data_IF_259172242980
#
_entry.id   IF_259172242980
#
_cell.length_a   1.000
_cell.length_b   1.000
_cell.length_c   1.000
_cell.angle_alpha   90.00
_cell.angle_beta   90.00
_cell.angle_gamma   90.00
#
_symmetry.space_group_name_H-M   'P 1'
#
loop_
_entity.id
_entity.type
_entity.pdbx_description
1 polymer ?
#
# COMPACT_ATOMS: atom_id res chain seq x y z
N UNK A 1 28.29 13.82 3.73
CA UNK A 1 27.23 13.43 4.75
C UNK A 1 26.88 12.38 5.19
N UNK A 2 26.63 12.78 7.03
CA UNK A 2 25.81 11.51 7.76
C UNK A 2 24.06 11.95 7.19
N UNK A 3 23.58 11.26 6.68
CA UNK A 3 22.40 10.70 6.16
C UNK A 3 21.15 10.81 7.64
N UNK A 4 20.37 11.12 7.65
CA UNK A 4 19.37 10.62 9.16
C UNK A 4 19.51 9.08 8.85
N UNK A 5 18.82 8.57 9.80
CA UNK A 5 19.16 7.13 10.19
C UNK A 5 17.78 6.27 9.16
N UNK A 6 17.09 6.74 8.78
CA UNK A 6 15.94 6.67 7.89
C UNK A 6 16.08 6.72 5.99
N UNK A 7 17.49 7.20 5.88
CA UNK A 7 17.50 7.52 4.35
C UNK A 7 18.76 6.83 3.94
N UNK A 8 18.06 5.90 2.79
CA UNK A 8 18.98 4.77 2.15
C UNK A 8 20.09 5.68 1.70
N UNK A 9 21.22 5.22 0.92
CA UNK A 9 22.02 5.36 -0.19
C UNK A 9 21.70 4.42 -1.15
N UNK A 10 21.65 5.48 -2.07
CA UNK A 10 21.28 4.28 -3.57
C UNK A 10 22.18 3.06 -3.65
N UNK A 11 22.01 2.19 -4.00
CA UNK A 11 22.68 0.88 -4.48
C UNK A 11 22.19 0.86 -5.68
N UNK A 12 22.55 1.18 -7.19
CA UNK A 12 22.51 0.19 -8.63
C UNK A 12 22.34 -0.65 -8.46
N UNK A 13 22.13 -1.43 -9.07
CA UNK A 13 21.72 -2.62 -9.82
C UNK A 13 20.86 -3.25 -11.11
N UNK A 14 21.75 -3.30 -12.11
CA UNK A 14 21.21 -3.45 -13.24
C UNK A 14 20.01 -4.01 -13.65
N UNK A 15 19.00 -3.81 -14.08
CA UNK A 15 17.81 -4.60 -14.32
C UNK A 15 17.59 -5.58 -15.39
N UNK A 16 17.21 -6.98 -15.00
CA UNK A 16 17.14 -7.87 -16.11
C UNK A 16 15.89 -7.59 -17.17
N UNK A 17 15.17 -6.05 -17.08
CA UNK A 17 14.11 -6.09 -17.79
C UNK A 17 14.18 -4.95 -18.73
N UNK A 18 14.19 -5.52 -19.75
CA UNK A 18 14.90 -4.17 -20.82
C UNK A 18 13.88 -2.61 -20.72
N UNK A 19 13.00 -2.55 -20.50
CA UNK A 19 12.23 -1.48 -20.27
C UNK A 19 12.78 -0.70 -19.00
N UNK A 20 13.33 -1.29 -18.09
CA UNK A 20 13.69 -0.82 -16.58
C UNK A 20 15.43 0.02 -16.53
N UNK A 21 16.18 -0.89 -17.47
CA UNK A 21 17.47 -0.46 -17.80
C UNK A 21 17.71 1.46 -18.34
N UNK A 22 18.77 1.05 -17.31
CA UNK A 22 19.22 2.65 -17.05
C UNK A 22 18.35 3.55 -16.81
N UNK A 23 17.89 3.35 -16.02
CA UNK A 23 17.20 4.17 -15.30
C UNK A 23 16.87 4.29 -13.25
N UNK A 24 17.93 4.92 -13.04
CA UNK A 24 18.67 5.02 -11.68
C UNK A 24 17.56 4.93 -10.66
N UNK A 25 16.57 5.43 -10.76
CA UNK A 25 15.35 5.84 -9.94
C UNK A 25 14.89 3.84 -9.66
N UNK A 26 14.89 3.57 -10.86
CA UNK A 26 14.22 1.74 -11.22
C UNK A 26 15.52 0.73 -10.19
N UNK A 27 16.68 1.12 -10.70
CA UNK A 27 17.62 0.47 -10.68
C UNK A 27 18.34 0.21 -9.19
N UNK A 28 17.86 1.60 -7.98
CA UNK A 28 17.87 1.68 -6.61
C UNK A 28 16.94 0.55 -5.96
N UNK A 29 15.97 0.23 -6.62
CA UNK A 29 14.66 -0.49 -5.56
C UNK A 29 15.18 -1.91 -5.97
N UNK A 30 15.40 -2.94 -4.84
CA UNK A 30 14.63 -4.33 -4.49
C UNK A 30 15.00 -5.16 -6.05
N UNK A 31 15.22 -6.02 -6.49
CA UNK A 31 14.95 -6.69 -7.82
C UNK A 31 13.82 -7.38 -7.48
N UNK A 32 13.01 -7.63 -8.51
CA UNK A 32 11.52 -8.12 -8.33
C UNK A 32 11.56 -9.84 -7.82
N UNK A 33 11.12 -10.18 -6.60
CA UNK A 33 11.52 -11.10 -6.03
C UNK A 33 10.49 -12.19 -6.59
N UNK A 34 10.74 -13.45 -6.75
CA UNK A 34 10.51 -14.61 -7.07
C UNK A 34 9.15 -15.00 -5.89
N UNK A 35 8.23 -15.68 -6.54
CA UNK A 35 6.53 -15.75 -5.52
C UNK A 35 7.37 -16.58 -4.62
N UNK A 36 8.12 -17.62 -4.01
CA UNK A 36 8.57 -17.87 -3.01
C UNK A 36 9.47 -17.00 -2.22
N UNK A 37 10.43 -16.39 -2.25
CA UNK A 37 11.20 -15.55 -1.99
C UNK A 37 9.93 -14.48 -1.06
N UNK A 38 9.44 -13.41 -1.81
CA UNK A 38 8.31 -12.84 -1.34
C UNK A 38 7.22 -13.29 -0.64
N UNK A 39 7.19 -14.38 -0.32
CA UNK A 39 5.97 -14.90 0.45
C UNK A 39 7.14 -15.08 2.03
N UNK A 40 8.30 -15.30 2.23
CA UNK A 40 8.96 -15.40 3.31
C UNK A 40 9.35 -13.99 3.60
N UNK A 41 9.35 -12.81 2.47
CA UNK A 41 9.97 -11.68 3.19
C UNK A 41 8.52 -11.20 4.20
N UNK A 42 7.21 -11.63 3.16
CA UNK A 42 6.03 -11.22 3.94
C UNK A 42 5.75 -11.81 4.78
N UNK A 43 6.21 -12.67 5.27
CA UNK A 43 5.56 -13.76 6.14
C UNK A 43 6.11 -13.08 7.49
N UNK A 44 4.52 -12.79 8.96
CA UNK A 44 5.29 -12.06 9.91
C UNK A 44 6.36 -13.28 11.16
N UNK A 45 7.04 -12.57 11.36
CA UNK A 45 8.13 -13.55 12.77
C UNK A 45 7.30 -14.09 14.06
N UNK A 46 6.57 -14.48 14.79
CA UNK A 46 6.11 -14.47 15.46
C UNK A 46 7.01 -15.38 16.64
N UNK A 47 7.18 -14.63 17.81
CA UNK A 47 8.53 -15.50 18.32
C UNK A 47 7.55 -16.07 19.48
N UNK A 48 7.80 -17.56 18.95
CA UNK A 48 6.95 -18.44 19.91
C UNK A 48 8.09 -20.12 20.23
N UNK A 49 8.21 -20.04 21.52
CA UNK A 49 8.23 -20.70 21.96
C UNK A 49 7.51 -22.36 22.72
N UNK A 50 7.45 -23.17 21.83
CA UNK A 50 6.68 -24.51 22.05
C UNK A 50 6.26 -24.76 23.79
N UNK A 51 7.98 -25.01 24.02
CA UNK A 51 7.94 -25.20 25.73
C UNK A 51 7.20 -24.17 26.64
N UNK A 52 6.89 -23.10 26.07
CA UNK A 52 6.01 -21.88 27.21
C UNK A 52 4.90 -22.30 27.90
N UNK A 53 4.50 -23.14 28.02
CA UNK A 53 3.93 -23.98 29.25
C UNK A 53 4.18 -24.04 30.48
N UNK A 54 5.41 -23.70 30.72
CA UNK A 54 6.21 -23.31 32.16
C UNK A 54 5.84 -22.15 32.47
N UNK A 55 5.72 -21.24 31.51
CA UNK A 55 5.66 -19.60 32.07
C UNK A 55 4.30 -19.60 33.02
N UNK A 56 4.34 -18.70 33.83
CA UNK A 56 2.74 -18.50 34.55
C UNK A 56 2.24 -17.77 33.51
N UNK A 57 0.93 -17.94 34.21
CA UNK A 57 -0.21 -17.24 33.20
C UNK A 57 -0.44 -16.01 32.57
N UNK A 58 -0.20 -15.30 33.85
CA UNK A 58 0.23 -13.59 33.42
C UNK A 58 1.41 -13.75 32.26
N UNK A 59 2.00 -14.51 32.18
CA UNK A 59 3.14 -14.19 31.09
C UNK A 59 2.83 -14.87 29.63
N UNK A 60 2.11 -15.69 30.15
CA UNK A 60 1.36 -16.61 29.21
C UNK A 60 0.51 -15.76 27.72
N UNK A 61 0.09 -14.99 28.87
CA UNK A 61 -1.22 -14.07 28.26
C UNK A 61 -0.49 -13.12 27.89
N UNK A 62 0.86 -12.50 28.00
CA UNK A 62 1.47 -11.20 27.74
C UNK A 62 1.93 -11.50 25.92
N UNK A 63 2.63 -12.76 25.97
CA UNK A 63 3.68 -13.55 24.87
C UNK A 63 2.29 -13.53 23.98
N UNK A 64 1.47 -14.32 24.17
CA UNK A 64 0.01 -14.61 23.38
C UNK A 64 -0.50 -13.58 22.37
N UNK A 65 -0.70 -12.20 23.06
CA UNK A 65 -1.20 -10.92 22.38
C UNK A 65 -0.12 -10.74 21.21
N UNK A 66 1.12 -11.35 21.50
CA UNK A 66 2.35 -10.58 19.95
C UNK A 66 1.94 -11.09 18.83
N UNK A 67 0.80 -12.37 19.10
CA UNK A 67 0.22 -12.50 17.75
C UNK A 67 -0.72 -11.18 17.27
N UNK A 68 -1.29 -10.60 17.90
CA UNK A 68 -2.15 -9.79 17.32
C UNK A 68 -1.51 -8.21 16.22
N UNK A 69 0.17 -8.31 16.72
CA UNK A 69 1.12 -7.71 16.09
C UNK A 69 2.10 -8.25 14.75
N UNK A 70 2.39 -9.36 15.44
CA UNK A 70 3.28 -10.10 14.32
C UNK A 70 3.02 -11.39 13.31
N UNK A 71 1.84 -11.75 13.64
CA UNK A 71 1.28 -12.90 12.93
C UNK A 71 0.85 -12.17 11.37
N UNK A 72 1.45 -12.35 10.20
CA UNK A 72 1.17 -12.55 8.81
C UNK A 72 1.64 -13.53 8.09
N UNK A 73 0.21 -14.06 7.39
CA UNK A 73 0.28 -15.21 7.00
C UNK A 73 0.31 -15.16 5.45
N UNK A 74 1.21 -14.73 4.59
CA UNK A 74 1.18 -14.54 3.02
C UNK A 74 -0.03 -15.55 2.10
N UNK A 75 -0.74 -14.90 1.76
CA UNK A 75 -1.89 -15.66 0.54
C UNK A 75 -1.91 -15.15 -0.24
N UNK A 76 -2.50 -15.95 -1.72
CA UNK A 76 -2.81 -16.13 -2.57
C UNK A 76 -2.44 -13.93 -3.36
N UNK A 77 -3.77 -13.49 -2.31
CA UNK A 77 -4.35 -12.41 -2.27
C UNK A 77 -3.48 -10.89 -2.26
N UNK A 78 -2.03 -11.46 -2.15
CA UNK A 78 -1.04 -10.39 -1.33
C UNK A 78 0.00 -10.65 -2.37
N UNK A 79 0.28 -11.93 -2.97
CA UNK A 79 1.15 -11.99 -4.13
C UNK A 79 0.78 -11.19 -5.05
N UNK A 80 -0.40 -11.51 -5.49
CA UNK A 80 -1.51 -10.36 -6.60
C UNK A 80 -1.39 -9.24 -6.60
N UNK A 81 -1.26 -8.28 -5.08
CA UNK A 81 -1.42 -7.43 -4.72
C UNK A 81 0.00 -6.90 -4.84
N UNK A 82 0.92 -7.44 -4.45
CA UNK A 82 2.64 -7.05 -4.71
C UNK A 82 3.15 -7.18 -5.93
N UNK A 83 2.58 -8.00 -6.89
CA UNK A 83 3.01 -7.71 -8.20
C UNK A 83 2.32 -5.94 -8.82
N UNK A 84 1.27 -6.31 -8.33
CA UNK A 84 0.40 -4.64 -8.71
C UNK A 84 0.98 -3.60 -8.65
N UNK A 85 2.05 -3.31 -7.19
CA UNK A 85 2.05 -2.54 -6.63
C UNK A 85 3.59 -1.91 -7.11
N UNK A 86 4.43 -3.26 -7.40
CA UNK A 86 5.70 -3.57 -8.10
C UNK A 86 5.34 -3.03 -9.50
N UNK A 87 4.63 -3.00 -10.39
CA UNK A 87 4.24 -2.77 -11.78
C UNK A 87 4.29 -1.53 -11.37
N UNK A 88 3.39 -0.42 -10.18
CA UNK A 88 2.90 0.47 -10.40
C UNK A 88 4.05 1.53 -10.22
N UNK A 89 5.11 1.27 -8.73
CA UNK A 89 6.48 1.86 -8.51
C UNK A 89 7.57 2.00 -10.04
N UNK A 90 7.23 0.81 -10.37
CA UNK A 90 8.62 0.92 -11.38
C UNK A 90 8.16 1.59 -12.49
N UNK A 91 6.66 1.51 -12.97
CA UNK A 91 6.04 1.71 -14.38
C UNK A 91 5.90 3.42 -14.09
N UNK A 92 5.88 4.11 -12.72
CA UNK A 92 5.52 5.63 -12.37
C UNK A 92 7.16 6.26 -12.48
N UNK A 93 8.49 5.36 -12.49
CA UNK A 93 9.39 5.93 -13.03
C UNK A 93 10.11 6.09 -14.35
N UNK A 94 9.49 5.38 -15.52
CA UNK A 94 9.60 4.71 -16.67
C UNK A 94 9.44 6.29 -17.34
N UNK A 95 8.64 7.05 -17.42
CA UNK A 95 8.72 8.15 -17.93
C UNK A 95 9.29 9.11 -16.97
N UNK A 96 9.89 9.31 -16.14
CA UNK A 96 10.50 10.35 -15.06
C UNK A 96 11.93 10.10 -14.62
N UNK A 97 12.67 9.40 -15.80
CA UNK A 97 14.14 8.93 -15.84
C UNK A 97 14.98 9.91 -15.46
N UNK A 98 15.51 9.78 -14.08
CA UNK A 98 16.54 11.39 -14.02
C UNK A 98 17.75 11.35 -15.01
N UNK A 99 18.18 10.36 -15.78
CA UNK A 99 19.51 9.98 -16.32
C UNK A 99 19.07 10.70 -17.65
N UNK A 100 17.80 10.66 -18.05
CA UNK A 100 17.58 10.95 -19.82
C UNK A 100 17.14 12.66 -19.48
N UNK A 101 17.09 13.20 -18.18
CA UNK A 101 16.28 14.65 -18.20
C UNK A 101 14.94 14.41 -18.38
N UNK A 102 14.18 13.59 -18.12
CA UNK A 102 12.73 13.75 -18.51
C UNK A 102 12.46 14.09 -17.02
N UNK A 103 13.03 13.58 -16.10
CA UNK A 103 12.87 14.40 -14.38
C UNK A 103 12.53 15.73 -14.57
N UNK A 104 13.30 16.49 -15.24
CA UNK A 104 13.87 18.11 -15.51
C UNK A 104 12.51 18.12 -15.93
N UNK A 105 12.10 18.13 -17.05
CA UNK A 105 10.96 18.73 -17.89
C UNK A 105 9.55 18.62 -17.33
N UNK A 106 9.36 17.52 -16.33
CA UNK A 106 8.28 17.34 -15.60
C UNK A 106 8.33 18.18 -14.42
N UNK A 107 9.49 18.84 -13.89
CA UNK A 107 10.27 19.36 -12.93
C UNK A 107 9.73 21.02 -13.24
N UNK A 108 10.39 21.47 -14.69
CA UNK A 108 9.88 22.72 -15.58
C UNK A 108 8.47 23.16 -15.90
N UNK A 109 7.56 21.86 -16.13
CA UNK A 109 6.01 21.41 -16.12
C UNK A 109 5.52 22.43 -15.12
N UNK A 110 6.00 21.70 -14.22
CA UNK A 110 5.49 21.83 -12.48
C UNK A 110 5.73 23.91 -12.11
N UNK A 111 7.10 23.88 -12.41
CA UNK A 111 7.42 25.01 -12.34
C UNK A 111 5.93 26.13 -13.22
N UNK A 112 6.26 25.83 -14.37
CA UNK A 112 5.50 26.78 -15.15
C UNK A 112 3.88 26.73 -15.08
N UNK A 113 3.16 25.69 -14.49
CA UNK A 113 1.96 25.68 -13.76
C UNK A 113 1.89 26.55 -12.16
N UNK A 114 2.67 26.60 -12.18
CA UNK A 114 2.94 27.58 -10.45
C UNK A 114 2.78 28.80 -10.90
N UNK A 115 3.43 28.97 -11.58
CA UNK A 115 4.11 30.52 -11.99
C UNK A 115 2.49 31.08 -12.67
N UNK A 116 2.28 30.40 -13.31
CA UNK A 116 0.54 30.64 -14.38
C UNK A 116 -0.81 30.54 -13.70
N UNK A 117 -0.47 29.84 -12.77
CA UNK A 117 -1.95 29.56 -11.86
C UNK A 117 -2.69 28.11 -12.77
N UNK A 118 -2.15 27.81 -13.65
CA UNK A 118 -3.04 27.39 -15.02
C UNK A 118 -2.69 25.67 -14.58
N UNK A 119 -3.18 24.99 -14.20
CA UNK A 119 -3.35 23.52 -14.19
C UNK A 119 -2.73 22.63 -15.30
N UNK A 120 -3.17 23.45 -16.81
CA UNK A 120 -2.87 22.74 -18.30
C UNK A 120 -2.21 23.35 -18.83
N UNK A 121 -0.86 24.64 -18.06
CA UNK A 121 0.16 25.27 -18.15
C UNK A 121 1.63 24.29 -18.39
N UNK A 122 1.98 24.32 -19.59
CA UNK A 122 3.51 23.50 -19.90
C UNK A 122 4.59 23.78 -20.48
N UNK A 123 5.63 23.48 -20.44
CA UNK A 123 6.90 24.22 -20.99
C UNK A 123 7.10 23.52 -22.36
N UNK A 124 7.77 22.00 -22.02
CA UNK A 124 7.81 20.88 -22.80
C UNK A 124 7.11 20.34 -23.00
N UNK A 125 6.35 19.55 -24.23
CA UNK A 125 5.69 18.45 -24.65
C UNK A 125 5.22 17.33 -23.76
N UNK A 126 4.30 17.21 -23.23
CA UNK A 126 4.10 16.27 -22.02
C UNK A 126 4.79 14.65 -22.52
N UNK A 127 5.53 14.38 -22.06
CA UNK A 127 5.60 13.00 -21.88
C UNK A 127 3.83 12.04 -21.34
N UNK A 128 3.44 10.82 -22.22
CA UNK A 128 2.86 10.07 -21.53
C UNK A 128 2.70 9.84 -20.40
N UNK A 129 1.89 10.67 -19.79
CA UNK A 129 1.83 9.77 -18.54
C UNK A 129 1.70 8.35 -17.99
N UNK A 130 3.00 7.61 -17.64
CA UNK A 130 2.78 6.40 -17.25
C UNK A 130 2.32 5.90 -15.73
N UNK A 131 1.41 6.97 -15.22
CA UNK A 131 1.27 6.79 -14.03
C UNK A 131 0.05 6.00 -13.89
N UNK A 132 -0.62 5.20 -13.30
CA UNK A 132 -1.68 4.30 -13.53
C UNK A 132 -2.11 4.41 -12.04
N UNK A 133 -3.81 3.98 -11.57
CA UNK A 133 -4.17 4.05 -10.61
C UNK A 133 -4.89 2.16 -10.19
N UNK A 134 -4.77 2.16 -9.07
CA UNK A 134 -5.39 0.86 -8.33
C UNK A 134 -6.15 0.80 -7.11
N UNK A 135 -7.39 0.37 -7.51
CA UNK A 135 -8.60 0.66 -6.45
C UNK A 135 -8.31 -0.74 -5.36
N UNK A 136 -8.46 -0.50 -4.25
CA UNK A 136 -8.66 -1.81 -3.23
C UNK A 136 -9.07 -1.62 -2.56
N UNK A 137 -10.50 -2.42 -2.49
CA UNK A 137 -12.09 -2.22 -2.41
C UNK A 137 -12.66 -3.56 -1.32
N UNK A 138 -12.55 -3.59 -0.52
CA UNK A 138 -13.05 -5.10 0.63
C UNK A 138 -13.54 -4.12 2.28
N UNK A 139 -13.96 -5.19 2.44
CA UNK A 139 -14.90 -5.22 3.95
C UNK A 139 -13.77 -4.57 5.24
N UNK A 140 -14.11 -4.08 6.35
CA UNK A 140 -13.02 -3.36 7.14
C UNK A 140 -12.45 -4.71 7.80
N UNK A 141 -11.50 -4.98 8.26
CA UNK A 141 -10.91 -6.08 9.03
C UNK A 141 -10.61 -7.21 7.85
N UNK A 142 -10.51 -6.99 6.67
CA UNK A 142 -9.79 -7.62 5.99
C UNK A 142 -8.61 -7.66 5.69
N UNK A 143 -7.63 -6.93 6.64
CA UNK A 143 -6.19 -6.50 6.25
C UNK A 143 -6.02 -5.85 5.28
N UNK A 144 -6.73 -5.04 4.43
CA UNK A 144 -6.07 -4.24 2.92
C UNK A 144 -5.14 -3.14 3.09
N UNK A 145 -4.84 -2.34 4.29
CA UNK A 145 -3.91 -1.23 4.89
C UNK A 145 -2.86 -1.94 5.59
N UNK A 146 -2.86 -3.05 6.21
CA UNK A 146 -2.07 -3.98 6.62
C UNK A 146 -1.04 -4.83 5.79
N UNK A 147 -1.88 -5.21 4.50
CA UNK A 147 -1.05 -5.91 3.43
C UNK A 147 -0.22 -4.29 2.81
N UNK A 148 -0.94 -3.70 2.42
CA UNK A 148 -0.14 -2.59 1.82
C UNK A 148 0.85 -2.12 1.94
N UNK A 149 0.80 -1.76 3.77
CA UNK A 149 2.01 -1.57 4.41
C UNK A 149 3.29 -2.48 4.06
N UNK A 150 2.82 -3.61 4.44
CA UNK A 150 3.67 -5.10 4.80
C UNK A 150 4.59 -5.15 3.23
N UNK A 151 3.90 -5.02 2.17
CA UNK A 151 4.69 -4.65 0.94
C UNK A 151 5.20 -3.51 0.47
N UNK A 152 4.58 -2.42 0.77
CA UNK A 152 5.76 -0.97 1.01
C UNK A 152 6.76 -1.43 2.19
N UNK A 153 6.80 -1.98 3.27
CA UNK A 153 7.79 -2.30 3.59
C UNK A 153 9.31 -2.47 3.11
N UNK A 154 8.68 -3.77 1.93
CA UNK A 154 9.80 -4.50 1.61
C UNK A 154 10.54 -3.96 0.42
N UNK A 155 10.27 -2.67 0.21
CA UNK A 155 11.30 -1.36 -0.31
C UNK A 155 11.55 0.08 0.78
N UNK A 156 12.83 0.13 0.18
CA UNK A 156 13.33 1.55 0.65
C UNK A 156 12.52 2.68 0.66
N UNK A 157 11.94 3.50 1.84
CA UNK A 157 11.18 4.45 1.60
C UNK A 157 11.54 5.87 1.15
N UNK A 158 12.73 6.01 1.48
CA UNK A 158 13.60 7.36 1.44
C UNK A 158 14.87 7.09 0.67
N UNK A 159 15.14 7.04 -0.64
CA UNK A 159 16.84 7.01 -1.29
C UNK A 159 17.08 7.73 -1.54
N UNK A 160 18.81 8.61 -1.15
CA UNK A 160 19.27 9.56 -1.57
C UNK A 160 20.04 9.07 -2.99
N UNK A 161 20.18 9.93 -3.74
CA UNK A 161 20.53 9.33 -5.69
C UNK A 161 22.60 10.22 -5.23
N UNK A 162 23.45 9.78 -4.51
CA UNK A 162 24.58 11.04 -4.51
C UNK A 162 24.54 11.66 -5.56
N UNK A 163 24.71 10.61 -7.14
CA UNK A 163 25.41 11.02 -8.22
C UNK A 163 24.39 12.49 -8.81
N UNK A 164 23.37 12.39 -8.52
CA UNK A 164 22.11 13.48 -9.07
C UNK A 164 21.80 14.54 -7.87
N UNK A 165 21.98 14.09 -6.60
CA UNK A 165 21.70 15.02 -5.28
C UNK A 165 20.03 15.24 -5.43
N UNK A 166 20.11 14.02 -5.29
CA UNK A 166 18.19 13.54 -5.65
C UNK A 166 17.53 12.84 -4.56
N UNK A 167 16.67 12.71 -4.08
CA UNK A 167 15.81 11.93 -2.99
C UNK A 167 14.94 11.69 -3.67
N UNK A 168 14.40 9.98 -2.99
CA UNK A 168 13.41 9.46 -4.12
C UNK A 168 12.45 8.75 -2.96
N UNK A 169 11.26 9.63 -2.76
CA UNK A 169 10.09 8.61 -2.08
C UNK A 169 9.73 7.27 -2.57
N UNK A 170 10.00 5.95 -2.22
CA UNK A 170 9.53 5.13 -3.28
C UNK A 170 7.77 5.03 -2.63
N UNK A 171 7.35 5.64 -2.05
CA UNK A 171 6.33 5.38 -1.33
C UNK A 171 6.06 6.11 -0.76
N UNK A 172 4.66 7.37 -0.77
CA UNK A 172 3.90 7.90 0.47
C UNK A 172 2.69 7.68 0.62
N UNK A 173 2.41 7.51 2.12
CA UNK A 173 0.82 6.72 2.68
C UNK A 173 0.35 8.36 3.05
N UNK A 174 -0.66 8.26 3.17
CA UNK A 174 -1.54 9.27 3.35
C UNK A 174 -3.26 8.55 3.94
N UNK A 175 -3.77 9.41 4.78
CA UNK A 175 -4.85 9.15 5.06
C UNK A 175 -5.86 10.13 5.12
N UNK A 176 -7.33 9.74 4.30
CA UNK A 176 -8.51 11.03 4.23
C UNK A 176 -8.78 11.38 5.41
N UNK A 177 -8.72 12.51 5.30
CA UNK A 177 -9.10 13.37 6.72
C UNK A 177 -10.52 12.90 6.85
N UNK A 178 -10.64 13.14 8.49
CA UNK A 178 -12.08 12.56 8.60
C UNK A 178 -13.15 13.94 8.13
N UNK A 179 -12.73 14.84 7.81
CA UNK A 179 -13.51 15.82 7.31
C UNK A 179 -13.99 16.00 6.20
N UNK A 180 -13.47 14.92 5.19
CA UNK A 180 -13.68 14.59 4.03
C UNK A 180 -13.59 15.63 2.95
N UNK A 181 -12.43 16.49 3.68
CA UNK A 181 -12.00 17.70 2.82
C UNK A 181 -10.65 17.66 2.04
N UNK A 182 -10.86 17.94 1.02
CA UNK A 182 -9.78 17.74 -0.14
C UNK A 182 -8.50 18.36 -0.01
N UNK A 183 -8.72 20.04 0.60
CA UNK A 183 -7.96 21.08 1.35
C UNK A 183 -6.89 20.36 2.26
N UNK A 184 -7.56 19.41 3.39
CA UNK A 184 -6.96 18.65 4.37
C UNK A 184 -6.42 17.72 3.73
N UNK A 185 -6.56 17.08 2.69
CA UNK A 185 -5.97 15.66 2.40
C UNK A 185 -4.76 16.19 1.22
N UNK A 186 -5.06 17.31 0.92
CA UNK A 186 -3.30 18.15 0.04
C UNK A 186 -2.44 18.20 1.35
N UNK A 187 -2.84 19.07 2.48
CA UNK A 187 -2.32 18.98 3.53
C UNK A 187 -1.37 18.17 4.16
N UNK A 188 -2.11 17.29 4.13
CA UNK A 188 -1.41 15.63 4.40
C UNK A 188 -0.53 14.92 3.80
N UNK A 189 -1.23 15.26 2.82
CA UNK A 189 0.33 15.19 1.90
C UNK A 189 1.78 15.37 2.48
N UNK A 190 1.84 17.05 2.39
CA UNK A 190 2.97 17.55 2.56
C UNK A 190 3.68 17.28 4.00
N UNK A 191 2.50 17.13 5.60
CA UNK A 191 2.79 16.71 6.51
C UNK A 191 3.77 15.33 6.86
N UNK A 192 2.80 14.21 5.42
CA UNK A 192 4.17 13.12 5.55
C UNK A 192 5.15 13.32 5.04
N UNK A 193 5.23 13.98 3.81
CA UNK A 193 7.09 14.28 3.25
C UNK A 193 7.83 15.05 4.29
N UNK A 194 7.07 16.04 4.93
CA UNK A 194 7.80 16.78 5.85
C UNK A 194 8.39 16.00 6.74
N UNK A 195 7.75 15.02 7.46
CA UNK A 195 8.18 13.78 8.33
C UNK A 195 9.01 12.80 8.10
N UNK A 196 9.39 12.99 6.08
CA UNK A 196 10.05 11.68 6.14
C UNK A 196 12.03 12.27 5.67
N UNK A 197 11.52 13.82 4.64
CA UNK A 197 12.49 14.52 4.56
C UNK A 197 12.85 16.00 5.36
N UNK A 198 12.30 15.61 6.35
CA UNK A 198 12.68 16.94 7.14
C UNK A 198 12.50 18.12 6.81
N UNK A 199 11.51 18.61 5.82
CA UNK A 199 10.88 19.61 5.14
C UNK A 199 10.14 20.43 5.88
N UNK A 200 9.58 21.21 5.46
CA UNK A 200 9.08 21.84 6.05
C UNK A 200 7.68 22.65 5.02
N UNK A 201 7.64 22.14 3.75
CA UNK A 201 6.16 21.84 2.75
C UNK A 201 5.03 22.39 3.56
N UNK A 202 4.60 21.58 4.90
CA UNK A 202 3.67 22.45 5.09
C UNK A 202 3.03 23.89 5.75
N UNK A 203 4.18 24.04 6.26
CA UNK A 203 4.13 25.82 6.45
C UNK A 203 4.08 26.32 5.34
N UNK A 204 5.14 25.73 4.56
CA UNK A 204 5.25 27.00 3.16
C UNK A 204 4.57 26.84 2.07
N UNK A 205 3.44 25.65 1.96
CA UNK A 205 2.19 25.71 0.98
C UNK A 205 0.63 25.62 2.01
N UNK A 206 1.12 25.32 3.34
CA UNK A 206 -0.38 25.29 4.41
C UNK A 206 -1.15 26.33 4.42
N UNK A 207 -0.60 27.63 3.67
CA UNK A 207 -1.40 29.07 3.91
C UNK A 207 -2.68 29.06 3.35
N UNK A 208 -3.78 29.62 4.31
CA UNK A 208 -4.89 29.62 4.91
C UNK A 208 -5.69 29.99 2.59
N UNK A 209 -5.10 30.78 2.35
CA UNK A 209 -5.61 31.25 0.85
C UNK A 209 -5.61 30.20 -0.42
N UNK A 210 -4.90 29.65 -0.44
CA UNK A 210 -4.72 28.17 -1.27
C UNK A 210 -5.98 27.94 -1.65
N UNK A 211 -6.72 27.86 -3.12
CA UNK A 211 -7.58 26.78 -3.26
C UNK A 211 -7.11 25.19 -3.53
N UNK A 212 -7.63 24.87 -4.18
CA UNK A 212 -7.29 22.96 -4.07
C UNK A 212 -6.77 22.84 -4.63
N UNK A 213 -7.10 23.49 -6.36
CA UNK A 213 -6.10 23.83 -7.54
C UNK A 213 -4.16 23.93 -7.47
N UNK A 214 -4.45 24.93 -6.80
CA UNK A 214 -3.40 25.61 -5.79
C UNK A 214 -2.42 24.78 -5.77
N UNK A 215 -3.04 23.84 -3.97
CA UNK A 215 -2.27 22.99 -3.63
C UNK A 215 -1.96 21.69 -4.15
N UNK A 216 -2.97 21.52 -5.59
CA UNK A 216 -2.80 20.25 -6.00
C UNK A 216 -1.49 20.61 -7.12
N UNK A 217 -1.31 21.33 -7.54
CA UNK A 217 -0.17 22.26 -8.17
C UNK A 217 1.15 21.67 -7.19
N UNK A 218 1.09 22.11 -6.40
CA UNK A 218 2.19 22.12 -5.21
C UNK A 218 2.80 20.91 -5.16
N UNK A 219 1.57 20.00 -4.81
CA UNK A 219 1.39 18.14 -5.09
C UNK A 219 2.11 17.87 -5.75
N UNK A 220 2.02 18.11 -6.94
CA UNK A 220 2.71 17.86 -8.24
C UNK A 220 4.10 17.97 -8.04
N UNK A 221 4.34 19.10 -7.99
CA UNK A 221 5.98 19.80 -7.92
C UNK A 221 7.10 18.96 -6.97
N UNK A 222 6.53 18.80 -5.44
CA UNK A 222 6.92 18.28 -4.31
C UNK A 222 6.82 16.76 -4.92
N UNK A 223 5.83 16.32 -5.14
CA UNK A 223 6.12 14.57 -5.84
C UNK A 223 7.36 14.70 -7.06
N UNK A 224 7.70 15.22 -8.41
CA UNK A 224 8.38 15.07 -8.71
C UNK A 224 9.69 15.43 -8.33
N UNK A 225 9.99 16.43 -7.51
CA UNK A 225 10.73 17.23 -6.70
C UNK A 225 11.54 16.06 -5.96
N UNK A 226 11.08 15.36 -5.28
CA UNK A 226 11.35 14.36 -4.25
C UNK A 226 11.18 12.77 -4.98
N UNK A 227 10.67 12.40 -6.42
CA UNK A 227 10.65 11.59 -7.01
C UNK A 227 10.00 10.58 -6.34
N UNK A 228 8.84 10.60 -5.79
CA UNK A 228 7.64 9.86 -5.20
C UNK A 228 7.05 8.86 -6.23
N UNK A 229 7.66 7.56 -5.76
CA UNK A 229 6.96 6.55 -6.60
C UNK A 229 5.46 6.03 -7.24
N UNK A 230 4.76 5.74 -5.46
CA UNK A 230 3.62 5.64 -5.55
C UNK A 230 2.91 6.23 -4.60
N UNK A 231 1.48 6.98 -4.94
CA UNK A 231 0.72 7.63 -3.78
C UNK A 231 0.02 6.60 -3.27
N UNK A 232 -0.46 6.22 -1.74
CA UNK A 232 -1.04 5.64 -1.19
C UNK A 232 -2.30 6.57 -0.31
N UNK A 233 -3.13 6.08 -0.87
CA UNK A 233 -4.57 6.54 0.01
C UNK A 233 -5.45 6.35 0.22
N UNK A 234 -5.19 6.06 1.80
CA UNK A 234 -6.01 5.27 2.67
C UNK A 234 -7.40 5.53 3.53
N UNK A 235 -8.46 4.77 3.30
CA UNK A 235 -9.57 5.43 4.07
C UNK A 235 -10.66 6.26 3.07
N UNK A 236 -10.23 5.93 2.03
CA UNK A 236 -11.14 6.99 0.92
C UNK A 236 -12.89 7.04 1.02
N UNK A 237 -13.30 6.08 1.89
CA UNK A 237 -14.83 6.29 1.97
C UNK A 237 -15.11 7.76 3.03
N UNK A 238 -14.26 8.11 4.02
CA UNK A 238 -14.13 9.46 4.15
C UNK A 238 -14.52 10.34 3.81
N UNK A 239 -13.98 10.78 2.30
CA UNK A 239 -14.13 11.74 1.54
C UNK A 239 -15.68 11.78 0.70
N UNK A 240 -16.18 10.51 0.85
CA UNK A 240 -17.69 10.62 0.25
C UNK A 240 -19.21 10.76 1.03
N UNK A 241 -18.36 11.58 2.28
CA UNK A 241 -19.69 11.76 3.03
C UNK A 241 -20.05 13.15 2.81
N UNK A 242 -19.97 14.24 1.75
CA UNK A 242 -20.80 14.91 1.73
C UNK A 242 -21.35 14.98 0.56
N UNK A 243 -22.46 15.08 0.18
CA UNK A 243 -23.65 15.16 -1.21
C UNK A 243 -22.90 15.42 -2.37
N UNK A 244 -23.75 14.66 -3.19
CA UNK A 244 -23.63 14.48 -5.04
C UNK A 244 -22.54 15.62 -5.57
N UNK A 245 -22.69 17.00 -5.57
CA UNK A 245 -21.73 17.73 -5.24
C UNK A 245 -20.37 17.47 -5.13
N UNK A 246 -19.88 16.83 -3.85
CA UNK A 246 -18.67 16.65 -3.69
C UNK A 246 -17.97 15.40 -3.99
N UNK A 247 -18.60 14.30 -4.68
CA UNK A 247 -18.36 12.92 -5.28
C UNK A 247 -17.87 13.22 -6.74
N UNK A 248 -18.54 14.20 -7.68
CA UNK A 248 -18.45 14.96 -8.70
C UNK A 248 -16.59 15.23 -8.69
N UNK A 249 -16.36 16.42 -7.87
CA UNK A 249 -15.13 17.12 -7.59
C UNK A 249 -13.90 16.44 -6.92
N UNK A 250 -14.39 15.75 -6.56
CA UNK A 250 -13.53 14.48 -5.82
C UNK A 250 -12.94 13.74 -6.89
N UNK A 251 -13.73 13.03 -7.97
CA UNK A 251 -13.43 12.48 -8.97
C UNK A 251 -12.60 13.30 -10.01
N UNK A 252 -12.61 14.37 -10.15
CA UNK A 252 -12.69 15.28 -11.16
C UNK A 252 -10.73 15.69 -10.22
N UNK A 253 -10.37 15.82 -8.90
CA UNK A 253 -9.22 16.19 -7.94
C UNK A 253 -8.37 14.78 -8.23
N UNK A 254 -8.93 13.21 -7.95
CA UNK A 254 -8.32 12.34 -8.19
C UNK A 254 -7.60 11.68 -9.78
N UNK A 255 -8.23 12.39 -11.06
CA UNK A 255 -7.87 12.39 -12.35
C UNK A 255 -7.12 13.46 -12.59
N UNK A 256 -7.31 14.69 -11.81
CA UNK A 256 -6.02 15.92 -12.12
C UNK A 256 -4.53 15.32 -11.05
N UNK A 257 -4.93 14.29 -9.92
CA UNK A 257 -3.69 14.09 -8.96
C UNK A 257 -2.66 13.11 -10.25
N UNK A 258 -3.88 11.89 -10.47
CA UNK A 258 -3.17 10.97 -11.74
C UNK A 258 -2.50 11.80 -12.88
N UNK A 259 -3.21 12.44 -13.48
CA UNK A 259 -2.87 13.08 -14.59
C UNK A 259 -1.62 14.46 -14.78
N UNK A 260 -1.90 15.10 -13.78
CA UNK A 260 -1.02 16.04 -13.44
C UNK A 260 -0.03 15.84 -12.57
N UNK A 261 -0.09 15.15 -11.68
CA UNK A 261 1.46 14.44 -10.97
C UNK A 261 2.18 13.56 -11.94
N UNK A 262 1.50 13.40 -12.51
CA UNK A 262 2.35 11.83 -12.85
C UNK A 262 2.67 10.76 -12.13
N UNK A 263 1.99 10.91 -11.10
CA UNK A 263 2.19 9.86 -9.82
C UNK A 263 1.28 8.36 -9.65
N UNK A 264 1.75 7.09 -9.82
CA UNK A 264 0.82 5.99 -9.88
C UNK A 264 0.36 6.57 -8.39
N UNK A 265 -1.52 6.19 -8.17
CA UNK A 265 -2.24 6.45 -6.87
C UNK A 265 -2.91 4.70 -7.20
N UNK A 266 -2.82 4.52 -5.04
CA UNK A 266 -3.63 3.12 -4.87
C UNK A 266 -4.43 3.88 -3.89
N UNK A 267 -5.68 3.54 -4.09
CA UNK A 267 -6.95 4.02 -3.93
C UNK A 267 -7.45 2.65 -2.93
N UNK A 268 -7.05 2.58 -1.44
CA UNK A 268 -7.62 2.02 -0.23
C UNK A 268 -8.61 2.16 0.56
N UNK A 269 -9.83 1.38 0.35
CA UNK A 269 -11.34 1.99 0.61
C UNK A 269 -12.27 0.40 0.86
N UNK A 270 -13.46 0.76 1.91
CA UNK A 270 -14.21 0.07 1.90
C UNK A 270 -15.80 0.38 0.96
N UNK A 271 -16.07 -0.76 0.66
CA UNK A 271 -17.34 -1.15 -0.40
C UNK A 271 -18.31 0.48 -0.15
N UNK A 272 -18.18 1.28 0.80
CA UNK A 272 -18.96 2.62 1.11
C UNK A 272 -18.38 3.55 0.05
N UNK A 273 -17.03 3.47 -0.53
CA UNK A 273 -16.46 4.18 -1.25
C UNK A 273 -16.52 3.83 -2.91
N UNK A 274 -17.87 2.33 -3.15
CA UNK A 274 -18.05 2.46 -4.45
C UNK A 274 -18.10 3.31 -5.07
N UNK A 275 -18.60 4.11 -5.13
CA UNK A 275 -19.49 5.63 -6.22
C UNK A 275 -18.21 6.40 -6.46
N UNK A 276 -17.44 6.44 -5.51
CA UNK A 276 -16.11 6.72 -6.09
C UNK A 276 -15.22 6.04 -7.38
N UNK A 277 -14.99 5.01 -6.67
CA UNK A 277 -14.28 4.04 -7.27
C UNK A 277 -15.16 3.74 -8.84
N UNK A 278 -16.56 3.33 -8.82
CA UNK A 278 -17.17 3.41 -10.38
C UNK A 278 -17.29 4.26 -11.12
N UNK A 279 -16.82 5.75 -10.80
CA UNK A 279 -16.66 7.04 -11.61
C UNK A 279 -15.25 7.24 -12.25
N UNK A 280 -14.25 6.15 -11.28
CA UNK A 280 -12.55 6.31 -11.38
C UNK A 280 -12.76 5.21 -12.61
N UNK A 281 -13.45 4.20 -12.43
CA UNK A 281 -13.36 3.07 -13.69
C UNK A 281 -13.49 3.19 -14.81
N UNK A 282 -15.36 4.36 -14.79
CA UNK A 282 -15.39 4.93 -16.30
C UNK A 282 -14.31 6.07 -16.86
N UNK A 283 -13.36 6.43 -15.91
CA UNK A 283 -12.15 7.31 -16.58
C UNK A 283 -11.12 6.70 -16.73
N UNK A 284 -11.09 5.01 -15.94
CA UNK A 284 -9.88 4.45 -16.33
C UNK A 284 -9.73 3.68 -17.43
N UNK A 285 -11.34 4.02 -18.22
CA UNK A 285 -11.27 3.03 -19.30
C UNK A 285 -10.27 3.78 -20.52
N UNK A 286 -10.06 4.93 -20.12
CA UNK A 286 -9.29 6.30 -21.16
C UNK A 286 -7.84 6.34 -20.81
N UNK A 287 -7.24 5.89 -19.13
CA UNK A 287 -6.10 6.05 -18.89
C UNK A 287 -6.02 3.99 -18.60
N UNK A 288 -4.81 4.10 -18.97
CA UNK A 288 -3.81 2.63 -18.34
C UNK A 288 -3.76 2.27 -16.99
N UNK A 289 -5.00 2.22 -16.37
CA UNK A 289 -4.78 1.73 -15.15
C UNK A 289 -4.91 0.36 -14.77
N UNK A 290 -4.45 -0.31 -13.66
CA UNK A 290 -3.91 -1.34 -13.12
C UNK A 290 -5.41 -2.32 -12.76
N UNK A 291 -6.10 -1.66 -12.24
CA UNK A 291 -8.16 -1.80 -12.59
C UNK A 291 -8.66 -2.18 -10.83
N UNK A 292 -9.15 -2.66 -10.83
CA UNK A 292 -9.72 -2.96 -9.05
C UNK A 292 -9.10 -3.84 -8.98
N UNK A 293 -9.30 -4.31 -7.23
CA UNK A 293 -9.15 -5.49 -6.74
C UNK A 293 -9.98 -5.51 -5.37
N UNK A 294 -10.73 -6.62 -5.57
CA UNK A 294 -11.56 -6.67 -4.56
C UNK A 294 -11.63 -6.96 -3.49
N UNK A 295 -11.19 -7.33 -2.25
CA UNK A 295 -10.38 -8.36 -1.01
C UNK A 295 -11.57 -8.39 -0.13
N UNK A 296 -11.87 -9.41 -0.32
CA UNK A 296 -13.19 -10.31 0.18
C UNK A 296 -12.56 -10.84 0.89
N UNK A 297 -13.21 -11.57 2.32
CA UNK A 297 -13.28 -12.53 3.22
C UNK A 297 -12.52 -13.34 3.04
N UNK A 298 -11.95 -14.05 3.65
CA UNK A 298 -11.11 -15.67 3.33
C UNK A 298 -12.31 -16.79 2.83
N UNK A 299 -12.42 -17.38 1.86
CA UNK A 299 -13.75 -18.52 1.77
C UNK A 299 -13.32 -19.66 2.15
N UNK A 300 -14.77 -19.83 2.98
CA UNK A 300 -14.02 -21.73 3.60
C UNK A 300 -13.85 -22.83 2.51
N UNK A 301 -14.26 -23.02 1.60
CA UNK A 301 -14.43 -24.11 0.66
C UNK A 301 -13.73 -23.35 -0.51
N UNK A 302 -13.05 -23.40 -1.88
CA UNK A 302 -12.37 -23.24 -2.34
C UNK A 302 -12.34 -24.70 -3.65
N UNK A 303 -13.32 -24.83 -4.45
CA UNK A 303 -12.58 -26.14 -5.40
C UNK A 303 -11.83 -26.07 -5.89
N UNK A 304 -10.85 -25.92 -5.64
CA UNK A 304 -9.26 -26.22 -6.65
C UNK A 304 -8.74 -27.54 -6.81
N UNK A 305 -8.51 -28.34 -7.44
CA UNK A 305 -8.13 -29.44 -7.47
C UNK A 305 -6.68 -29.02 -8.44
N UNK A 306 -5.53 -30.01 -8.04
CA UNK A 306 -4.61 -30.09 -8.15
C UNK A 306 -4.60 -30.29 -9.48
N UNK A 307 -3.72 -29.65 -10.48
CA UNK A 307 -3.45 -30.21 -11.78
C UNK A 307 -2.85 -31.50 -12.38
N UNK A 308 -1.83 -31.57 -11.13
CA UNK A 308 -0.55 -32.60 -11.21
C UNK A 308 -1.23 -33.93 -10.72
N UNK A 309 -2.08 -33.74 -9.36
CA UNK A 309 -1.83 -34.74 -8.91
C UNK A 309 -3.82 -35.67 -8.63
N UNK A 310 -4.72 -34.32 -9.56
CA UNK A 310 -6.16 -34.36 -9.38
C UNK A 310 -6.65 -34.53 -7.70
N UNK A 311 -6.13 -34.23 -7.10
CA UNK A 311 -6.31 -33.49 -5.43
C UNK A 311 -7.04 -32.49 -5.18
N UNK A 312 -8.06 -32.22 -4.63
CA UNK A 312 -8.35 -31.32 -3.83
C UNK A 312 -7.44 -30.63 -3.21
N UNK A 313 -6.88 -28.97 -3.63
CA UNK A 313 -5.81 -28.39 -3.25
C UNK A 313 -6.43 -28.01 -1.63
N UNK A 314 -5.55 -27.92 -0.58
CA UNK A 314 -6.12 -27.00 1.01
C UNK A 314 -6.61 -25.70 0.60
N UNK A 315 -7.72 -25.05 1.43
CA UNK A 315 -7.90 -24.17 1.16
C UNK A 315 -7.30 -23.38 1.46
N UNK A 316 -7.11 -21.47 1.16
CA UNK A 316 -5.89 -20.48 2.47
C UNK A 316 -6.67 -20.97 3.50
N UNK A 317 -7.92 -20.75 4.02
CA UNK A 317 -8.76 -20.81 5.01
C UNK A 317 -7.79 -22.59 5.39
N UNK A 318 -7.74 -23.57 5.05
CA UNK A 318 -7.20 -24.18 5.90
C UNK A 318 -5.41 -24.21 6.09
N UNK A 319 -5.17 -23.78 5.11
CA UNK A 319 -3.55 -23.33 5.71
C UNK A 319 -3.22 -22.49 6.37
N UNK A 320 -4.13 -21.01 6.13
CA UNK A 320 -4.08 -20.26 7.68
C UNK A 320 -4.76 -20.58 8.97
N UNK A 321 -5.76 -21.48 9.28
CA UNK A 321 -6.00 -21.85 10.19
C UNK A 321 -5.16 -22.96 10.81
N UNK A 322 -4.60 -23.66 10.15
CA UNK A 322 -3.26 -24.70 10.30
C UNK A 322 -2.13 -24.18 11.01
N UNK A 323 -1.65 -22.90 10.22
CA UNK A 323 -0.26 -22.18 10.92
C UNK A 323 -1.01 -21.51 12.00
N UNK A 324 -2.25 -21.20 12.32
CA UNK A 324 -2.25 -20.07 13.60
C UNK A 324 -2.55 -21.29 14.47
N UNK A 325 -3.01 -22.75 14.28
CA UNK A 325 -2.92 -23.28 15.32
C UNK A 325 -2.13 -23.77 16.05
N UNK A 326 -0.67 -23.70 15.42
CA UNK A 326 0.33 -24.32 16.01
C UNK A 326 1.25 -23.08 16.95
N UNK A 327 0.54 -21.91 17.30
CA UNK A 327 0.86 -20.95 18.37
C UNK A 327 -0.25 -21.11 19.33
N UNK A 328 0.20 -21.99 20.24
CA UNK A 328 -0.64 -22.47 21.48
C UNK A 328 -0.03 -22.21 22.73
N UNK A 329 -0.22 -21.38 23.78
CA UNK A 329 0.38 -20.87 24.83
C UNK A 329 -0.63 -21.45 26.17
N UNK A 330 -1.25 -22.49 26.16
CA UNK A 330 -2.01 -23.41 26.70
C UNK A 330 -1.11 -24.64 27.40
N UNK A 331 -1.12 -24.96 28.68
CA UNK A 331 -0.55 -25.53 29.41
C UNK A 331 -0.70 -27.10 28.50
N UNK A 332 -2.28 -27.78 28.11
CA UNK A 332 -2.41 -28.56 27.41
C UNK A 332 -2.88 -28.05 26.15
N UNK A 333 -2.33 -28.63 25.02
CA UNK A 333 -2.62 -28.52 23.63
C UNK A 333 -3.40 -29.53 23.28
N UNK A 334 -4.58 -28.87 22.52
CA UNK A 334 -5.27 -29.52 21.43
C UNK A 334 -4.60 -29.68 20.15
N UNK A 335 -4.38 -31.25 20.18
CA UNK A 335 -3.62 -31.86 18.85
C UNK A 335 -4.30 -32.98 18.35
N UNK A 336 -4.82 -32.93 16.86
CA UNK A 336 -4.74 -32.28 15.46
C UNK A 336 -6.06 -30.99 15.96
N UNK A 337 -6.17 -30.04 15.27
CA UNK A 337 -7.10 -28.92 14.86
C UNK A 337 -8.45 -29.78 14.00
N UNK A 338 -9.56 -30.04 14.91
CA UNK A 338 -10.73 -30.75 14.10
C UNK A 338 -11.38 -29.93 13.56
N UNK A 339 -12.36 -30.53 12.68
CA UNK A 339 -12.77 -30.13 11.52
C UNK A 339 -13.97 -29.23 12.35
N UNK A 340 -14.50 -29.80 13.08
CA UNK A 340 -15.53 -28.86 14.02
C UNK A 340 -15.18 -27.62 14.87
N UNK A 341 -14.21 -27.33 15.11
CA UNK A 341 -13.25 -26.41 15.80
C UNK A 341 -13.34 -25.78 14.35
N UNK A 342 -12.91 -25.61 12.90
CA UNK A 342 -12.12 -25.24 12.39
C UNK A 342 -14.01 -24.68 11.43
N UNK A 343 -14.70 -25.17 11.78
CA UNK A 343 -16.06 -24.55 11.07
C UNK A 343 -16.55 -24.38 11.66
N UNK A 344 -16.58 -24.09 13.44
CA UNK A 344 -16.70 -22.88 14.41
C UNK A 344 -16.48 -21.37 13.90
N UNK A 345 -15.20 -22.19 13.79
CA UNK A 345 -13.83 -20.36 14.08
C UNK A 345 -14.73 -19.93 12.41
N UNK A 346 -14.89 -20.21 11.15
CA UNK A 346 -15.20 -19.85 10.23
C UNK A 346 -16.72 -19.43 10.30
N UNK A 347 -17.63 -20.12 11.16
CA UNK A 347 -18.80 -19.34 11.11
C UNK A 347 -18.98 -18.20 12.45
N UNK A 348 -18.27 -18.00 13.20
CA UNK A 348 -17.71 -16.62 14.32
C UNK A 348 -17.29 -15.76 13.07
N UNK A 349 -15.95 -15.94 12.26
CA UNK A 349 -15.31 -15.64 11.94
C UNK A 349 -15.70 -14.98 10.29
N UNK A 350 -16.09 -15.42 9.70
CA UNK A 350 -16.53 -15.54 8.15
C UNK A 350 -15.60 -15.09 7.33
N UNK A 351 -14.38 -15.61 7.72
CA UNK A 351 -13.58 -15.30 6.47
C UNK A 351 -12.46 -14.43 6.86
N UNK A 352 -13.28 -13.50 7.80
CA UNK A 352 -12.18 -11.50 7.91
C UNK A 352 -11.44 -11.96 9.22
N UNK A 353 -9.71 -11.83 8.16
CA UNK A 353 -8.70 -12.41 9.35
C UNK A 353 -8.63 -11.65 10.58
N UNK A 354 -8.68 -10.25 10.70
CA UNK A 354 -8.79 -9.27 11.63
C UNK A 354 -9.72 -10.20 12.56
N UNK A 355 -10.70 -10.95 12.58
CA UNK A 355 -11.92 -11.72 13.45
C UNK A 355 -11.07 -12.28 13.62
N UNK A 356 -10.66 -13.85 12.60
CA UNK A 356 -9.71 -15.13 12.63
C UNK A 356 -9.02 -14.92 13.92
N UNK A 357 -7.82 -14.11 13.79
CA UNK A 357 -6.85 -13.62 14.65
C UNK A 357 -7.40 -13.44 16.17
N UNK A 358 -7.74 -12.68 16.18
CA UNK A 358 -8.55 -11.65 17.27
C UNK A 358 -9.48 -13.26 18.20
N UNK A 359 -9.78 -14.26 17.68
CA UNK A 359 -11.06 -14.96 17.90
C UNK A 359 -10.55 -15.89 18.63
N UNK A 360 -8.90 -16.70 17.84
CA UNK A 360 -8.29 -17.42 18.29
C UNK A 360 -7.09 -16.93 19.42
N UNK A 361 -6.89 -15.49 20.00
CA UNK A 361 -6.07 -14.96 20.59
C UNK A 361 -7.17 -14.85 22.06
N UNK A 362 -8.42 -14.87 21.56
CA UNK A 362 -9.14 -14.18 22.98
C UNK A 362 -9.72 -15.69 23.49
N UNK A 363 -10.02 -16.53 22.76
CA UNK A 363 -10.46 -17.99 23.25
C UNK A 363 -9.04 -18.78 24.08
N UNK A 364 -8.01 -18.53 23.92
CA UNK A 364 -6.90 -18.80 24.10
C UNK A 364 -6.59 -18.10 25.76
N UNK A 365 -6.65 -16.56 25.63
CA UNK A 365 -6.84 -15.69 27.15
C UNK A 365 -7.94 -16.47 27.84
N UNK A 366 -9.02 -16.31 27.35
CA UNK A 366 -10.20 -17.44 28.06
C UNK A 366 -9.43 -18.36 29.04
N UNK A 367 -8.97 -19.53 28.14
CA UNK A 367 -8.19 -20.78 28.74
C UNK A 367 -7.04 -20.32 29.71
N UNK A 368 -6.36 -19.55 29.66
CA UNK A 368 -5.24 -19.32 30.24
C UNK A 368 -5.07 -18.69 31.59
#
# INVERSE_FOLDING_TARGET
MNLPHNIFRAVYQESDIERYKSNPFIEALPKVSKINELKIKLEGKVKYDPAAGYLDARQRAHELCGLLDDFFQPLSIHVALEEKIALMIRGGYVARNIATGQLQQHLQNGYERMMTGDINSFRFAEAPSTARCLSLIGCSGCGKSSSVLRILATYPQTIYHEQYNTYQLTYLRIECPVDGSLKSLCLNFFQEVDKHLHTDLTERYGRKRHSTEVLLSFMGQVANQYAIGVLVIDEIQRLGRKQQEGQERMLEFFVALVNIIGVPVILVGTPKARPIFELELQSARRSTGIGSMVWEPLPQYKNRIDKETGKPKPTEWRLLTDKLWQYQWLIHRDEPLTEEIRNTWFELSQGVLDIVVKLFVLAQLRAI
#
